data_IF_758544523236
#
_entry.id   IF_758544523236
#
_cell.length_a   1.000
_cell.length_b   1.000
_cell.length_c   1.000
_cell.angle_alpha   90.00
_cell.angle_beta   90.00
_cell.angle_gamma   90.00
#
_symmetry.space_group_name_H-M   'P 1'
#
loop_
_entity.id
_entity.type
_entity.pdbx_description
1 polymer ?
#
# COMPACT_ATOMS: atom_id res chain seq x y z
N UNK A 1 0.91 5.08 8.34
CA UNK A 1 -0.40 4.43 9.59
C UNK A 1 0.10 5.67 10.69
N UNK A 2 -0.90 5.77 11.13
CA UNK A 2 -0.78 6.95 12.39
C UNK A 2 -1.41 6.04 13.60
N UNK A 3 -0.53 5.49 14.12
CA UNK A 3 -0.57 4.67 15.40
C UNK A 3 -0.86 5.31 16.94
N UNK A 4 -1.82 5.42 17.70
CA UNK A 4 -2.15 5.52 18.95
C UNK A 4 -2.40 3.91 19.60
N UNK A 5 -0.98 4.27 20.99
CA UNK A 5 -0.99 3.04 21.67
C UNK A 5 -1.82 3.75 23.28
N UNK A 6 -2.79 3.03 23.08
CA UNK A 6 -4.03 3.41 24.65
C UNK A 6 -4.23 2.31 25.78
N UNK A 7 -4.44 2.99 26.96
CA UNK A 7 -4.67 1.82 28.12
C UNK A 7 -6.01 1.09 27.54
N UNK A 8 -6.75 1.36 26.82
CA UNK A 8 -7.98 0.55 26.33
C UNK A 8 -8.63 1.21 25.14
N UNK A 9 -9.19 0.59 24.33
CA UNK A 9 -10.08 1.27 23.39
C UNK A 9 -10.99 1.83 23.89
N UNK A 10 -11.73 3.78 23.73
CA UNK A 10 -12.41 4.17 23.82
C UNK A 10 -13.99 3.82 23.74
N UNK A 11 -15.44 4.00 24.28
CA UNK A 11 -16.22 3.81 24.43
C UNK A 11 -16.83 4.85 23.71
N UNK A 12 -17.74 4.99 22.61
CA UNK A 12 -18.96 5.86 22.06
C UNK A 12 -18.79 7.25 22.71
N UNK A 13 -18.58 8.04 21.94
CA UNK A 13 -18.70 9.52 23.16
C UNK A 13 -17.48 9.85 23.98
N UNK A 14 -16.38 9.23 24.30
CA UNK A 14 -15.95 8.80 25.19
C UNK A 14 -14.27 9.76 24.45
N UNK A 15 -13.79 10.81 25.36
CA UNK A 15 -12.30 10.82 25.48
C UNK A 15 -11.53 10.20 26.02
N UNK A 16 -10.74 9.74 25.63
CA UNK A 16 -9.42 8.41 25.86
C UNK A 16 -8.11 9.14 26.27
N UNK A 17 -7.20 9.74 26.95
CA UNK A 17 -5.75 9.85 26.95
C UNK A 17 -5.43 8.84 26.45
N UNK A 18 -4.50 8.89 25.18
CA UNK A 18 -3.73 7.45 24.92
C UNK A 18 -1.97 7.46 25.51
N UNK A 19 -1.32 6.38 25.44
CA UNK A 19 0.06 6.88 26.03
C UNK A 19 0.86 7.10 24.93
N UNK A 20 0.64 7.35 23.86
CA UNK A 20 2.14 7.40 22.49
C UNK A 20 1.40 7.56 21.37
N UNK A 21 2.24 8.05 20.23
CA UNK A 21 1.77 8.20 18.95
C UNK A 21 3.15 7.89 18.39
N UNK A 22 2.50 7.26 16.71
CA UNK A 22 3.71 7.09 16.16
C UNK A 22 3.50 7.08 14.98
N UNK A 23 4.20 7.51 13.63
CA UNK A 23 4.08 7.41 12.09
C UNK A 23 5.09 6.51 11.54
N UNK A 24 4.60 5.59 10.93
CA UNK A 24 5.38 4.40 10.59
C UNK A 24 4.35 4.63 8.60
N UNK A 25 5.26 4.21 7.50
CA UNK A 25 5.01 3.32 6.82
C UNK A 25 4.78 2.31 6.86
N UNK A 26 3.66 2.46 5.90
CA UNK A 26 2.60 0.73 5.81
C UNK A 26 1.83 0.50 4.40
N UNK A 27 1.32 -0.70 4.24
CA UNK A 27 0.36 -0.63 3.37
C UNK A 27 1.17 -1.75 3.02
N UNK A 28 0.14 -3.21 2.72
CA UNK A 28 0.42 -4.07 2.03
C UNK A 28 1.30 -4.23 1.12
N UNK A 29 1.36 -3.15 -0.45
CA UNK A 29 1.82 -3.70 -1.19
C UNK A 29 3.13 -2.98 -0.84
N UNK A 30 3.80 -1.84 -0.02
CA UNK A 30 4.89 -1.50 -0.08
C UNK A 30 5.50 -2.14 1.03
N UNK A 31 4.47 -3.19 1.99
CA UNK A 31 5.49 -3.96 3.01
C UNK A 31 6.36 -4.91 2.31
N UNK A 32 5.32 -5.57 0.86
CA UNK A 32 5.90 -7.00 0.35
C UNK A 32 7.20 -6.37 -0.69
N UNK A 33 7.13 -4.42 -1.12
CA UNK A 33 8.16 -4.33 -1.90
C UNK A 33 9.40 -4.14 -0.87
N UNK A 34 9.48 -3.41 -0.07
CA UNK A 34 10.47 -3.08 1.37
C UNK A 34 11.38 -4.63 1.17
N UNK A 35 10.04 -5.80 1.64
CA UNK A 35 10.93 -6.66 2.00
C UNK A 35 11.51 -7.28 0.55
N UNK A 36 11.19 -7.49 -0.55
CA UNK A 36 11.50 -7.71 -1.60
C UNK A 36 12.66 -7.42 -1.87
N UNK A 37 12.73 -5.90 -1.63
CA UNK A 37 13.94 -5.44 -2.02
C UNK A 37 15.05 -5.45 -0.93
N UNK A 38 15.10 -5.70 0.65
CA UNK A 38 16.04 -6.29 1.21
C UNK A 38 16.17 -7.52 1.55
N UNK A 39 16.04 -8.02 0.32
CA UNK A 39 16.17 -9.82 0.01
C UNK A 39 16.98 -10.08 -1.37
N UNK A 40 16.85 -8.94 -1.63
CA UNK A 40 17.98 -8.28 -3.09
C UNK A 40 17.72 -8.37 -4.02
N UNK A 41 15.92 -8.44 -4.33
CA UNK A 41 15.20 -8.27 -5.49
C UNK A 41 15.28 -6.76 -6.36
N UNK A 42 14.80 -6.80 -7.79
CA UNK A 42 15.27 -5.58 -8.43
C UNK A 42 13.77 -5.08 -8.51
N UNK A 43 12.66 -4.42 -7.42
CA UNK A 43 11.53 -4.00 -7.20
C UNK A 43 10.86 -2.43 -8.06
N UNK A 44 10.08 -3.00 -8.49
CA UNK A 44 9.38 -1.58 -9.39
C UNK A 44 8.42 -1.79 -8.69
N UNK A 45 7.58 -0.15 -8.12
CA UNK A 45 6.39 -0.33 -7.34
C UNK A 45 5.96 0.66 -8.63
N UNK A 46 4.14 0.22 -8.19
CA UNK A 46 3.18 0.48 -9.33
C UNK A 46 1.71 0.77 -7.87
N UNK A 47 1.53 2.09 -8.41
CA UNK A 47 0.72 2.54 -7.47
C UNK A 47 0.05 4.19 -7.37
N UNK A 48 -0.24 4.48 -6.40
CA UNK A 48 -0.76 5.69 -6.25
C UNK A 48 -1.04 6.45 -4.86
N UNK A 49 -0.02 7.81 -4.40
CA UNK A 49 -0.26 8.53 -3.69
C UNK A 49 -0.77 9.89 -3.84
N UNK A 50 -0.86 10.72 -2.91
CA UNK A 50 -1.72 11.86 -2.50
C UNK A 50 -0.53 12.46 -3.09
N UNK A 51 -0.43 13.87 -4.06
CA UNK A 51 0.50 15.23 -3.52
C UNK A 51 0.33 15.86 -2.08
N UNK A 52 0.95 15.06 -1.34
CA UNK A 52 0.80 15.47 0.05
C UNK A 52 2.21 14.73 0.78
N UNK A 53 2.25 15.62 2.04
CA UNK A 53 3.61 15.50 2.97
C UNK A 53 3.78 13.70 3.08
N UNK A 54 2.88 12.84 3.52
CA UNK A 54 2.49 11.80 3.43
C UNK A 54 3.29 10.52 1.98
N UNK A 55 3.38 11.42 0.81
CA UNK A 55 3.29 10.78 -0.32
C UNK A 55 4.72 11.38 -0.19
N UNK A 56 5.32 12.40 0.00
CA UNK A 56 6.35 13.16 -0.56
C UNK A 56 7.67 11.92 0.40
N UNK A 57 7.12 11.68 1.82
CA UNK A 57 7.84 10.99 2.77
C UNK A 57 7.65 9.51 2.14
N UNK A 58 7.05 8.98 1.69
CA UNK A 58 6.64 7.95 1.13
C UNK A 58 7.96 7.72 0.38
N UNK A 59 7.99 8.48 -1.19
CA UNK A 59 8.53 8.25 -2.38
C UNK A 59 9.94 8.32 -1.97
N UNK A 60 10.18 9.16 -1.06
CA UNK A 60 11.68 9.22 -0.57
C UNK A 60 12.15 8.26 0.05
N UNK A 61 11.18 7.51 1.11
CA UNK A 61 11.87 6.35 1.53
C UNK A 61 12.10 4.90 1.00
N UNK A 62 10.40 4.71 -0.46
CA UNK A 62 11.16 3.76 -1.70
C UNK A 62 12.27 3.94 -2.43
N UNK A 63 12.33 5.28 -2.77
CA UNK A 63 14.27 5.64 -3.04
C UNK A 63 15.09 5.01 -2.55
N UNK A 64 15.40 5.35 -1.01
CA UNK A 64 16.20 4.83 -0.16
C UNK A 64 16.28 3.53 -0.13
N UNK A 65 15.21 2.97 -0.63
CA UNK A 65 15.50 1.11 -0.57
C UNK A 65 15.54 0.96 -1.65
N UNK A 66 16.23 1.47 -2.70
CA UNK A 66 16.34 1.33 -3.85
C UNK A 66 15.14 0.42 -4.60
N UNK A 67 13.94 1.14 -4.48
CA UNK A 67 13.02 0.84 -5.37
C UNK A 67 12.18 1.85 -6.09
N UNK A 68 12.05 0.80 -7.51
CA UNK A 68 11.89 2.08 -8.70
C UNK A 68 10.43 2.48 -8.40
N UNK A 69 10.27 3.85 -8.52
CA UNK A 69 9.00 4.66 -8.46
C UNK A 69 8.41 5.10 -9.73
N UNK A 70 9.13 4.75 -10.97
CA UNK A 70 8.34 5.83 -12.28
C UNK A 70 7.12 5.16 -12.40
N UNK A 71 6.51 4.69 -12.02
CA UNK A 71 5.02 3.98 -12.15
C UNK A 71 4.11 4.69 -10.64
N UNK A 72 4.61 5.14 -9.82
CA UNK A 72 3.86 5.75 -8.67
C UNK A 72 3.28 7.02 -9.25
N UNK A 73 2.09 7.30 -9.46
CA UNK A 73 1.22 8.54 -9.38
C UNK A 73 0.98 9.32 -8.25
N UNK A 74 1.48 10.18 -8.32
CA UNK A 74 1.31 11.59 -7.39
C UNK A 74 -0.37 12.25 -7.72
N UNK A 75 -1.36 11.85 -6.71
CA UNK A 75 -2.68 12.24 -7.08
C UNK A 75 -2.97 13.75 -6.63
N UNK A 76 -3.50 14.36 -7.16
CA UNK A 76 -3.71 15.84 -6.52
C UNK A 76 -5.37 16.39 -6.55
N UNK A 77 -5.33 15.10 -6.27
CA UNK A 77 -7.19 15.09 -5.97
C UNK A 77 -7.21 14.56 -4.53
N UNK A 78 -6.83 13.44 -4.92
CA UNK A 78 -6.60 12.63 -3.66
C UNK A 78 -6.10 12.49 -2.74
N UNK A 79 -5.55 12.62 -1.46
CA UNK A 79 -4.59 12.51 -0.57
C UNK A 79 -3.87 10.61 -0.64
N UNK A 80 -2.90 10.65 0.78
CA UNK A 80 -2.10 9.44 0.44
C UNK A 80 -3.15 8.83 1.40
N UNK A 81 -3.21 7.34 1.05
CA UNK A 81 -4.12 6.49 1.99
C UNK A 81 -3.58 6.16 3.11
N UNK A 82 -4.17 6.68 4.50
CA UNK A 82 -3.99 6.27 5.65
C UNK A 82 -4.24 4.96 6.53
N UNK A 83 -3.37 4.35 7.33
CA UNK A 83 -3.98 3.39 8.30
C UNK A 83 -4.54 4.33 9.90
N UNK A 84 -5.17 3.36 10.37
CA UNK A 84 -5.05 4.60 12.01
C UNK A 84 -5.14 3.41 12.80
N UNK A 85 -4.16 2.81 13.04
CA UNK A 85 -4.39 1.70 13.99
C UNK A 85 -4.34 2.08 15.65
N UNK A 86 -5.11 1.68 16.76
CA UNK A 86 -5.11 1.61 17.73
C UNK A 86 -5.15 0.26 18.32
N UNK A 87 -3.74 0.75 19.52
CA UNK A 87 -3.36 -0.89 20.02
C UNK A 87 -3.34 -0.72 21.38
N UNK A 88 -4.04 -1.63 22.29
CA UNK A 88 -4.58 -1.70 23.68
C UNK A 88 -3.71 -2.07 24.16
N UNK A 89 -3.90 -1.58 25.65
CA UNK A 89 -2.41 -2.44 26.32
C UNK A 89 -2.58 -3.83 26.86
N UNK A 90 -3.08 -4.89 26.06
CA UNK A 90 -3.50 -6.00 25.52
C UNK A 90 -2.51 -6.38 24.44
N UNK A 91 -1.94 -5.56 23.79
CA UNK A 91 -1.84 -5.34 22.24
C UNK A 91 -2.53 -6.18 21.22
N UNK A 92 -3.94 -5.59 21.24
CA UNK A 92 -4.65 -5.98 20.43
C UNK A 92 -4.84 -4.79 19.79
N UNK A 93 -5.45 -4.87 18.29
CA UNK A 93 -5.40 -3.34 17.45
C UNK A 93 -7.02 -3.52 17.04
N UNK A 94 -7.33 -2.46 16.56
CA UNK A 94 -8.13 -2.04 15.94
C UNK A 94 -7.98 -0.91 14.93
N UNK A 95 -7.75 -1.18 13.89
CA UNK A 95 -7.44 -0.38 12.55
C UNK A 95 -8.96 0.28 11.80
N UNK A 96 -8.83 1.40 11.75
CA UNK A 96 -9.44 1.89 10.50
C UNK A 96 -8.55 2.79 9.21
N UNK A 97 -9.04 2.49 8.26
CA UNK A 97 -8.16 2.51 6.74
C UNK A 97 -8.90 3.82 6.12
N UNK A 98 -8.36 4.27 5.51
CA UNK A 98 -8.89 5.69 4.11
C UNK A 98 -7.93 5.34 3.37
N UNK A 99 -8.56 4.47 2.22
CA UNK A 99 -7.56 4.12 1.07
C UNK A 99 -7.06 5.20 -0.04
N UNK A 100 -8.15 6.12 -0.13
CA UNK A 100 -8.18 7.34 -0.73
C UNK A 100 -7.20 7.40 -2.24
N UNK A 101 -5.89 7.84 -2.20
CA UNK A 101 -5.08 7.96 -3.86
C UNK A 101 -5.31 6.16 -3.91
N UNK A 102 -5.21 5.38 -3.16
CA UNK A 102 -5.41 3.92 -3.52
C UNK A 102 -6.19 3.80 -4.36
N UNK A 103 -7.43 3.62 -4.12
CA UNK A 103 -8.70 3.73 -4.87
C UNK A 103 -9.10 4.30 -6.04
N UNK A 104 -8.40 5.33 -6.19
CA UNK A 104 -7.86 6.07 -7.29
C UNK A 104 -6.78 5.13 -8.21
N UNK A 105 -6.56 4.06 -8.49
CA UNK A 105 -5.98 3.47 -9.59
C UNK A 105 -6.56 2.60 -10.57
N UNK A 106 -6.21 2.89 -11.86
CA UNK A 106 -6.83 2.86 -12.48
C UNK A 106 -6.34 1.90 -13.47
N UNK A 107 -7.53 0.92 -14.23
CA UNK A 107 -6.83 0.23 -15.73
C UNK A 107 -5.66 0.62 -16.50
N UNK A 108 -5.94 2.12 -16.95
CA UNK A 108 -5.17 2.56 -17.54
C UNK A 108 -3.68 2.92 -17.23
N UNK A 109 -3.84 3.47 -15.43
CA UNK A 109 -2.32 3.46 -15.00
C UNK A 109 -1.53 1.96 -14.90
N UNK A 110 -2.15 0.82 -15.24
CA UNK A 110 -1.74 -0.38 -15.39
C UNK A 110 -1.35 -0.39 -16.77
N UNK A 111 -1.44 -0.17 -17.54
CA UNK A 111 -1.46 -0.31 -18.72
C UNK A 111 -0.26 0.27 -19.25
N UNK A 112 0.18 1.26 -18.48
CA UNK A 112 1.42 2.38 -19.19
C UNK A 112 2.40 1.74 -18.07
N UNK A 113 2.34 0.72 -17.28
CA UNK A 113 3.25 -0.26 -16.58
C UNK A 113 3.46 -1.89 -17.44
N UNK A 114 2.61 -1.87 -18.25
CA UNK A 114 2.67 -2.76 -19.27
C UNK A 114 3.64 -3.51 -19.14
N UNK A 115 4.99 -2.74 -19.70
CA UNK A 115 6.21 -3.65 -20.17
C UNK A 115 7.13 -3.91 -18.99
N UNK A 116 7.20 -2.93 -17.84
CA UNK A 116 7.85 -3.29 -16.50
C UNK A 116 7.12 -4.82 -16.06
N UNK A 117 5.74 -5.08 -15.78
CA UNK A 117 4.81 -6.24 -15.16
C UNK A 117 5.09 -7.21 -16.54
N UNK A 118 5.56 -7.16 -17.34
CA UNK A 118 5.54 -8.17 -18.96
C UNK A 118 7.40 -8.66 -18.98
N UNK A 119 8.30 -7.57 -18.44
CA UNK A 119 9.71 -8.13 -18.22
C UNK A 119 9.86 -8.44 -16.76
N UNK A 120 8.88 -8.79 -15.79
CA UNK A 120 9.06 -8.99 -14.53
C UNK A 120 9.27 -10.72 -14.53
N UNK A 121 9.67 -11.08 -13.43
CA UNK A 121 10.08 -12.68 -13.03
C UNK A 121 8.54 -12.68 -12.40
N UNK A 122 8.51 -11.97 -11.55
CA UNK A 122 7.07 -11.72 -10.50
C UNK A 122 6.59 -10.27 -10.66
N UNK A 123 5.09 -10.45 -10.80
CA UNK A 123 4.23 -9.86 -9.91
C UNK A 123 3.38 -9.82 -8.54
N UNK A 124 3.95 -9.03 -7.63
CA UNK A 124 2.84 -9.10 -6.37
C UNK A 124 1.90 -8.72 -6.18
N UNK A 125 0.66 -9.26 -5.60
CA UNK A 125 -0.41 -8.06 -5.59
C UNK A 125 -1.19 -8.15 -4.43
N UNK A 126 -1.81 -7.32 -4.21
CA UNK A 126 -2.72 -7.00 -2.50
C UNK A 126 -4.10 -6.95 -2.73
N UNK A 127 -5.10 -6.37 -1.93
CA UNK A 127 -6.39 -6.42 -2.03
C UNK A 127 -6.64 -4.67 -1.33
N UNK A 128 -6.03 -3.49 -1.39
CA UNK A 128 -5.70 -2.75 -1.06
C UNK A 128 -6.34 -1.29 -1.85
N UNK A 129 -5.90 -1.86 -3.37
CA UNK A 129 -6.39 -0.94 -4.71
C UNK A 129 -7.61 -1.81 -5.09
N UNK A 130 -8.45 -0.88 -6.40
CA UNK A 130 -9.18 -1.02 -7.21
C UNK A 130 -9.33 -3.07 -7.68
N UNK A 131 -10.26 -3.70 -7.68
CA UNK A 131 -9.74 -5.40 -8.25
C UNK A 131 -9.81 -5.06 -9.64
N UNK A 132 -10.15 -4.76 -10.35
CA UNK A 132 -9.89 -3.89 -11.75
C UNK A 132 -8.88 -4.15 -12.08
N UNK A 133 -7.52 -3.14 -11.25
CA UNK A 133 -6.74 -2.71 -11.42
C UNK A 133 -5.71 -4.00 -11.25
N UNK A 134 -5.99 -4.81 -10.39
CA UNK A 134 -5.54 -5.92 -10.37
C UNK A 134 -5.60 -7.34 -11.40
N UNK A 135 -6.89 -7.24 -11.48
CA UNK A 135 -7.26 -8.19 -12.56
C UNK A 135 -6.19 -7.73 -13.77
N UNK A 136 -6.45 -6.15 -14.68
CA UNK A 136 -5.35 -6.08 -15.42
C UNK A 136 -3.91 -6.42 -15.47
N UNK A 137 -3.84 -5.72 -14.09
CA UNK A 137 -2.21 -6.78 -13.95
C UNK A 137 -1.69 -8.10 -13.83
N UNK A 138 -2.79 -8.98 -13.78
CA UNK A 138 -2.59 -10.18 -13.61
C UNK A 138 -2.72 -10.64 -15.07
N UNK A 139 -3.97 -10.38 -15.65
CA UNK A 139 -4.06 -10.68 -17.33
C UNK A 139 -2.91 -10.58 -18.05
N UNK A 140 -1.95 -8.95 -17.89
CA UNK A 140 -0.64 -8.64 -18.70
C UNK A 140 0.62 -9.57 -18.15
N UNK A 141 0.57 -9.93 -16.83
CA UNK A 141 1.77 -11.01 -16.55
C UNK A 141 1.11 -12.50 -16.38
N UNK A 142 0.16 -12.91 -16.65
CA UNK A 142 -0.32 -14.21 -17.26
C UNK A 142 0.07 -13.97 -19.21
N UNK A 143 -0.22 -13.16 -19.71
CA UNK A 143 0.31 -13.09 -21.49
C UNK A 143 1.64 -13.12 -21.49
N UNK A 144 2.31 -12.66 -20.80
CA UNK A 144 3.61 -12.77 -20.60
C UNK A 144 4.52 -13.57 -20.08
N UNK A 145 4.24 -14.66 -19.31
CA UNK A 145 4.59 -15.96 -18.65
C UNK A 145 5.16 -15.09 -17.09
N UNK A 146 4.95 -14.49 -16.43
CA UNK A 146 5.29 -13.15 -15.31
C UNK A 146 4.70 -14.34 -14.18
N UNK A 147 5.06 -14.61 -13.39
CA UNK A 147 4.47 -15.00 -11.95
C UNK A 147 3.68 -14.30 -11.52
N UNK A 148 2.57 -15.00 -10.83
CA UNK A 148 1.58 -14.04 -9.81
C UNK A 148 1.20 -14.38 -8.92
N UNK A 149 1.78 -13.65 -7.94
CA UNK A 149 1.40 -13.96 -6.32
C UNK A 149 0.24 -12.81 -5.46
N UNK A 150 -0.56 -13.75 -5.50
CA UNK A 150 -1.76 -12.48 -4.59
C UNK A 150 -1.73 -13.12 -3.23
N UNK A 151 -1.60 -11.85 -2.43
CA UNK A 151 -1.75 -11.66 -0.91
C UNK A 151 -3.04 -11.34 -0.84
N UNK A 152 -3.94 -12.11 -0.82
CA UNK A 152 -5.74 -11.94 -0.34
C UNK A 152 -6.32 -11.24 0.41
N UNK A 153 -5.37 -9.85 0.94
CA UNK A 153 -5.58 -9.40 2.29
C UNK A 153 -5.82 -7.66 2.22
N UNK A 154 -6.87 -6.91 2.62
CA UNK A 154 -8.12 -7.89 3.62
C UNK A 154 -8.49 -8.29 2.87
N UNK A 155 -9.94 -9.31 3.44
CA UNK A 155 -10.37 -10.39 2.86
C UNK A 155 -11.38 -9.48 1.88
N UNK A 156 -11.20 -9.86 0.90
CA UNK A 156 -12.37 -9.24 -0.19
C UNK A 156 -12.98 -10.80 -1.09
N UNK A 157 -13.59 -10.27 -1.95
CA UNK A 157 -14.22 -11.83 -3.58
C UNK A 157 -13.27 -11.17 -4.34
N UNK A 158 -13.01 -11.75 -5.13
CA UNK A 158 -11.74 -12.36 -5.98
C UNK A 158 -12.81 -13.04 -7.02
#
# INVERSE_FOLDING_TARGET
DLVATVPRRPKTGETLIGDSFGMFLGGKGANQAFAASRTGASVTMVGRLGNDLFGDQFLEKLSEEGIKTDFVIQDTENGTGVGMPLIDASGDNSIVIIPQANMALTVENIDKAESVIADSDVLALQCEVPMEANQRAAEIANNNNTLVILNPAPACEI
#
